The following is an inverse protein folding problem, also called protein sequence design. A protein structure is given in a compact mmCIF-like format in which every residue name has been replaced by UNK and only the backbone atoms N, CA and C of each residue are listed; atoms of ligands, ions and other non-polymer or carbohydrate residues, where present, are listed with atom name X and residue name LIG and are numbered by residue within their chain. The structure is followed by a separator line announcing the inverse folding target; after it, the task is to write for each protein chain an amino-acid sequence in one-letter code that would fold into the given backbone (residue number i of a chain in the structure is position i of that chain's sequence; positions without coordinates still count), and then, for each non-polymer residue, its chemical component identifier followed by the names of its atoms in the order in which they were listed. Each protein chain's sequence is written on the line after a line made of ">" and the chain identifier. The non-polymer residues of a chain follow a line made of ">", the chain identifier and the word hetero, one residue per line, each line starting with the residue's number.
data_IF_167673234160
#
_entry.id   IF_167673234160
#
_cell.length_a   1.000
_cell.length_b   1.000
_cell.length_c   1.000
_cell.angle_alpha   90.00
_cell.angle_beta   90.00
_cell.angle_gamma   90.00
#
_symmetry.space_group_name_H-M   'P 1'
#
loop_
_entity.id
_entity.type
_entity.pdbx_description
1 polymer ?
#
# COMPACT_ATOMS: atom_id res chain seq x y z
N UNK A 1 0.10 -7.13 -17.02
CA UNK A 1 -0.72 -7.05 -16.37
C UNK A 1 -1.99 -8.38 -15.75
N UNK A 2 -2.62 -8.32 -17.17
CA UNK A 2 -3.52 -8.73 -17.52
C UNK A 2 -3.45 -10.43 -17.10
N UNK A 3 -1.65 -10.95 -17.29
CA UNK A 3 -1.61 -12.35 -17.19
C UNK A 3 -1.27 -13.22 -16.26
N UNK A 4 -0.87 -11.70 -15.27
CA UNK A 4 -0.90 -11.75 -13.34
C UNK A 4 -2.06 -11.86 -12.75
N UNK A 5 -2.97 -11.16 -13.85
CA UNK A 5 -4.39 -11.15 -12.81
C UNK A 5 -5.19 -12.42 -13.17
N UNK A 6 -5.38 -13.03 -14.27
CA UNK A 6 -5.72 -14.36 -14.07
C UNK A 6 -5.02 -15.63 -13.91
N UNK A 7 -3.05 -15.48 -13.53
CA UNK A 7 -2.51 -16.69 -12.05
C UNK A 7 -3.50 -16.19 -11.14
N UNK A 8 -3.90 -14.85 -10.67
CA UNK A 8 -3.85 -15.14 -9.55
C UNK A 8 -5.36 -15.40 -9.17
N UNK A 9 -6.33 -15.18 -9.96
CA UNK A 9 -7.80 -15.76 -10.12
C UNK A 9 -7.34 -17.63 -10.58
N UNK A 10 -6.56 -18.29 -10.82
CA UNK A 10 -6.45 -19.78 -10.79
C UNK A 10 -6.01 -20.09 -9.11
N UNK A 11 -5.98 -19.56 -8.67
CA UNK A 11 -4.61 -19.51 -7.42
C UNK A 11 -3.06 -19.87 -7.36
N UNK A 12 -2.64 -18.82 -8.55
CA UNK A 12 -0.99 -19.50 -8.87
C UNK A 12 -0.41 -17.92 -8.30
N UNK A 13 -0.69 -18.04 -6.84
CA UNK A 13 -0.26 -16.24 -6.58
C UNK A 13 1.42 -16.48 -6.55
N UNK A 14 2.14 -17.09 -6.75
CA UNK A 14 3.62 -17.58 -6.80
C UNK A 14 4.13 -16.68 -7.72
N UNK A 15 3.49 -17.31 -9.39
CA UNK A 15 3.61 -16.63 -10.35
C UNK A 15 3.24 -15.19 -10.32
N UNK A 16 2.24 -14.81 -10.28
CA UNK A 16 1.38 -14.13 -10.46
C UNK A 16 2.05 -12.80 -9.75
N UNK A 17 2.48 -13.05 -8.67
CA UNK A 17 3.48 -12.16 -7.89
C UNK A 17 4.53 -11.92 -8.44
N UNK A 18 5.58 -12.84 -8.91
CA UNK A 18 6.43 -12.90 -9.40
C UNK A 18 6.33 -11.52 -10.82
N UNK A 19 5.38 -11.74 -11.84
CA UNK A 19 5.32 -10.94 -12.83
C UNK A 19 5.14 -9.59 -12.61
N UNK A 20 3.85 -9.79 -11.31
CA UNK A 20 3.97 -7.67 -10.60
C UNK A 20 5.16 -7.23 -9.73
N UNK A 21 6.13 -7.80 -9.53
CA UNK A 21 7.21 -7.45 -9.06
C UNK A 21 8.18 -7.54 -10.08
N UNK A 22 7.91 -7.40 -11.05
CA UNK A 22 9.08 -7.52 -12.28
C UNK A 22 8.75 -6.02 -12.92
N UNK A 23 6.95 -6.25 -12.66
CA UNK A 23 6.59 -4.63 -13.61
C UNK A 23 6.52 -3.69 -12.58
N UNK A 24 6.45 -3.80 -11.11
CA UNK A 24 6.94 -2.67 -10.09
C UNK A 24 8.48 -2.03 -10.14
N UNK A 25 8.77 -2.89 -10.83
CA UNK A 25 10.70 -2.61 -10.57
C UNK A 25 10.70 -1.83 -11.90
N UNK A 26 10.12 -1.96 -12.74
CA UNK A 26 10.13 -1.26 -14.27
C UNK A 26 9.24 -0.51 -14.24
N UNK A 27 8.24 -0.29 -13.37
CA UNK A 27 7.41 1.02 -12.93
C UNK A 27 6.17 0.82 -12.29
N UNK A 28 6.44 1.86 -11.08
CA UNK A 28 5.41 1.59 -10.25
C UNK A 28 4.07 2.14 -10.55
N UNK A 29 3.22 1.52 -9.94
CA UNK A 29 1.69 1.69 -10.65
C UNK A 29 0.68 1.71 -9.35
N UNK A 30 -0.40 2.51 -9.17
CA UNK A 30 -0.90 1.99 -8.04
C UNK A 30 -1.92 0.60 -8.50
N UNK A 31 -2.21 0.36 -9.77
CA UNK A 31 -3.07 -1.20 -9.77
C UNK A 31 -2.19 -1.52 -9.76
N UNK A 32 -0.71 -1.82 -9.87
CA UNK A 32 0.37 -3.25 -9.63
C UNK A 32 0.18 -3.62 -8.37
N UNK A 33 0.00 -2.28 -7.62
CA UNK A 33 0.19 -2.69 -6.09
C UNK A 33 -0.99 -3.11 -5.81
N UNK A 34 -2.23 -2.62 -6.10
CA UNK A 34 -3.82 -2.94 -5.37
C UNK A 34 -3.66 -4.30 -5.77
N UNK A 35 -3.32 -5.22 -7.49
CA UNK A 35 -3.16 -6.40 -7.33
C UNK A 35 -2.06 -7.13 -6.85
N UNK A 36 -0.93 -6.72 -6.26
CA UNK A 36 -0.04 -7.68 -5.34
C UNK A 36 -0.39 -7.48 -4.18
N UNK A 37 -1.06 -6.58 -3.37
CA UNK A 37 -1.39 -6.49 -2.00
C UNK A 37 -2.44 -7.45 -1.58
N UNK A 38 -3.63 -7.43 -2.67
CA UNK A 38 -4.38 -8.04 -2.33
C UNK A 38 -4.69 -9.70 -3.29
N UNK A 39 -3.46 -9.85 -3.32
CA UNK A 39 -3.13 -11.02 -4.15
C UNK A 39 -4.18 -12.56 -3.24
N UNK A 40 -3.97 -12.36 -2.40
CA UNK A 40 -4.43 -13.69 -1.47
C UNK A 40 -5.92 -13.01 -0.83
N UNK A 41 -6.57 -13.80 -1.27
CA UNK A 41 -8.05 -13.80 -0.48
C UNK A 41 -7.73 -14.19 1.03
N UNK A 42 -8.29 -13.42 1.99
CA UNK A 42 -8.17 -14.33 2.98
C UNK A 42 -7.42 -13.74 3.68
N UNK A 43 -6.16 -12.50 3.58
CA UNK A 43 -4.89 -11.92 4.31
C UNK A 43 -5.56 -10.97 5.00
N UNK A 44 -5.13 -11.36 6.61
CA UNK A 44 -5.01 -10.10 7.42
C UNK A 44 -4.31 -9.11 6.52
N UNK A 45 -4.93 -7.81 7.39
CA UNK A 45 -4.16 -6.19 7.07
C UNK A 45 -2.80 -6.55 7.48
N UNK A 46 -2.06 -7.08 8.38
CA UNK A 46 -0.86 -7.11 8.68
C UNK A 46 -0.04 -7.93 7.49
N UNK A 47 -0.73 -8.59 6.73
CA UNK A 47 -0.15 -9.23 6.31
C UNK A 47 0.10 -8.67 4.55
N UNK A 48 -1.35 -7.86 4.41
CA UNK A 48 -1.07 -6.59 3.50
C UNK A 48 -0.31 -5.91 3.53
N UNK A 49 0.37 -5.37 4.64
CA UNK A 49 0.97 -4.15 5.22
C UNK A 49 2.46 -4.35 4.74
N UNK A 50 3.27 -5.86 5.12
CA UNK A 50 4.24 -6.57 4.81
C UNK A 50 4.55 -6.77 3.05
N UNK A 51 3.42 -7.15 2.34
CA UNK A 51 3.43 -7.42 1.25
C UNK A 51 3.59 -5.86 0.09
N UNK A 52 2.93 -4.72 1.14
CA UNK A 52 3.15 -3.49 0.60
C UNK A 52 4.58 -2.94 0.93
N UNK A 53 5.33 -3.33 1.84
CA UNK A 53 6.70 -3.48 2.58
C UNK A 53 7.37 -3.83 1.62
N UNK A 54 6.86 -4.83 0.96
CA UNK A 54 8.63 -5.66 0.09
C UNK A 54 8.00 -5.23 -1.59
N UNK A 55 7.02 -4.47 -1.85
CA UNK A 55 7.17 -3.69 -2.95
C UNK A 55 8.14 -2.18 -2.79
N UNK A 56 7.86 -1.69 -1.76
CA UNK A 56 9.05 -0.92 -1.39
C UNK A 56 10.52 -1.33 -1.31
N UNK A 57 10.68 -2.25 -0.94
CA UNK A 57 12.28 -3.03 -0.70
C UNK A 57 12.35 -2.69 -2.32
N UNK A 58 11.62 -3.29 -3.56
CA UNK A 58 11.58 -3.75 -4.48
C UNK A 58 12.08 -2.36 -5.32
N UNK A 59 11.65 -1.23 -5.13
CA UNK A 59 11.60 0.24 -5.77
C UNK A 59 11.78 1.25 -4.74
N UNK A 60 12.99 1.29 -3.86
CA UNK A 60 12.87 2.27 -2.97
C UNK A 60 12.95 3.97 -3.87
N UNK A 61 13.01 4.97 -2.46
CA UNK A 61 13.08 6.41 -2.76
C UNK A 61 11.90 6.87 -3.96
N UNK A 62 10.56 6.12 -4.27
CA UNK A 62 9.75 6.06 -5.03
C UNK A 62 7.98 6.52 -4.39
N UNK A 63 7.37 7.41 -4.86
CA UNK A 63 6.65 8.25 -4.48
C UNK A 63 5.10 6.73 -3.94
N UNK A 64 5.16 6.07 -5.61
CA UNK A 64 4.07 4.54 -5.31
C UNK A 64 4.35 4.02 -4.31
N UNK A 65 6.07 3.58 -4.21
CA UNK A 65 6.03 2.80 -2.71
C UNK A 65 5.67 3.63 -1.45
N UNK A 66 5.96 4.89 -1.45
CA UNK A 66 5.74 5.36 -0.10
C UNK A 66 4.33 5.43 -0.12
N UNK A 67 3.43 5.29 -0.76
CA UNK A 67 2.44 5.23 -0.62
C UNK A 67 1.34 4.12 -0.64
N UNK A 68 2.06 3.24 -1.30
CA UNK A 68 1.34 1.80 -1.14
C UNK A 68 1.53 1.17 0.54
N UNK A 69 2.66 1.74 0.97
CA UNK A 69 2.77 1.43 2.14
C UNK A 69 2.19 2.38 3.31
N UNK A 70 1.70 3.48 2.93
CA UNK A 70 0.74 4.18 3.69
C UNK A 70 -0.66 3.60 3.63
N UNK A 71 -1.40 3.41 2.67
CA UNK A 71 -2.69 2.71 2.69
C UNK A 71 -2.55 1.48 3.19
N UNK A 72 -1.78 0.78 3.14
CA UNK A 72 -1.44 -0.43 3.79
C UNK A 72 -1.68 -0.74 5.39
N UNK A 73 -0.70 0.35 6.03
CA UNK A 73 -0.65 0.65 7.30
C UNK A 73 -2.20 1.00 7.43
N UNK A 74 -2.77 2.49 6.75
CA UNK A 74 -3.93 2.96 7.33
C UNK A 74 -4.95 1.73 7.72
N UNK A 75 -4.95 1.00 6.44
CA UNK A 75 -6.03 -0.28 6.96
C UNK A 75 -5.40 -0.81 8.33
N UNK A 76 -4.69 -0.91 8.17
CA UNK A 76 -3.91 -1.90 9.63
C UNK A 76 -4.01 -0.86 11.13
N UNK A 77 -4.40 0.46 10.67
CA UNK A 77 -4.41 1.52 12.04
C UNK A 77 -3.22 2.01 12.66
N UNK A 78 -2.32 1.45 11.66
CA UNK A 78 -0.91 1.70 11.94
C UNK A 78 -0.26 3.29 11.58
N UNK A 79 -1.39 4.28 12.38
CA UNK A 79 -1.00 5.45 11.90
C UNK A 79 0.51 6.44 11.68
N UNK A 80 1.49 5.97 12.63
CA UNK A 80 2.26 6.38 12.82
C UNK A 80 3.21 6.08 11.43
N UNK A 81 3.44 4.69 11.11
CA UNK A 81 3.61 4.23 9.61
C UNK A 81 2.95 4.87 8.65
N UNK A 82 1.65 5.02 8.23
CA UNK A 82 0.78 5.59 7.21
C UNK A 82 1.41 7.13 7.29
N UNK A 83 1.49 8.10 8.27
CA UNK A 83 1.79 9.61 8.33
C UNK A 83 3.10 9.64 7.75
N UNK A 84 4.01 8.79 8.37
CA UNK A 84 5.53 9.20 7.65
C UNK A 84 5.59 8.31 6.13
N UNK A 85 5.01 7.70 5.58
CA UNK A 85 5.06 6.64 4.06
C UNK A 85 4.45 7.97 3.71
N UNK A 86 3.48 8.76 4.45
CA UNK A 86 2.55 9.31 3.20
C UNK A 86 3.37 10.94 2.76
N UNK A 87 4.32 11.19 4.12
CA UNK A 87 4.83 12.53 3.96
C UNK A 87 6.27 12.20 3.37
N UNK A 88 6.92 10.68 3.12
CA UNK A 88 7.75 10.64 2.72
C UNK A 88 7.11 10.97 0.56
N UNK A 89 6.30 10.28 0.49
CA UNK A 89 5.95 10.48 -0.77
C UNK A 89 5.79 11.96 -0.96
N UNK A 90 5.13 12.41 -0.42
CA UNK A 90 5.15 14.13 -0.82
C UNK A 90 6.59 14.72 -0.58
N UNK A 91 7.51 14.43 0.30
CA UNK A 91 9.03 14.37 -0.29
C UNK A 91 9.10 14.54 -1.83
N UNK A 92 9.34 13.15 -2.21
CA UNK A 92 9.69 12.65 -3.35
C UNK A 92 8.74 13.18 -4.17
N UNK A 93 7.69 13.47 -4.70
CA UNK A 93 6.50 14.06 -5.68
C UNK A 93 5.30 14.54 -4.98
N UNK A 94 5.28 15.13 -5.19
CA UNK A 94 4.03 16.80 -4.73
C UNK A 94 2.39 15.94 -5.67
N UNK A 95 2.18 15.06 -5.17
CA UNK A 95 1.31 14.45 -6.22
C UNK A 95 -0.28 14.43 -5.30
N UNK A 96 -1.17 14.75 -5.82
CA UNK A 96 -2.56 15.47 -5.13
C UNK A 96 -3.27 13.90 -4.39
N UNK A 97 -2.80 12.57 -4.91
CA UNK A 97 -3.15 11.58 -4.58
C UNK A 97 -2.74 11.32 -3.00
N UNK A 98 -0.98 11.81 -2.63
CA UNK A 98 -0.62 11.56 -1.20
C UNK A 98 -1.09 12.65 -0.51
N UNK A 99 -1.36 14.10 -0.58
CA UNK A 99 -1.90 14.86 -0.12
C UNK A 99 -3.29 14.00 0.36
N UNK A 100 -3.91 13.65 -0.26
CA UNK A 100 -5.92 13.22 -0.08
C UNK A 100 -5.30 12.23 0.84
N UNK A 101 -4.42 11.18 0.89
CA UNK A 101 -3.96 10.20 1.69
C UNK A 101 -3.63 10.50 2.77
N UNK A 102 -2.98 11.73 3.26
CA UNK A 102 -2.20 12.45 4.50
C UNK A 102 -3.60 12.80 4.95
N UNK A 103 -4.65 13.38 4.23
CA UNK A 103 -6.12 13.96 4.83
C UNK A 103 -6.84 12.62 5.32
N UNK A 104 -6.75 11.77 4.88
CA UNK A 104 -7.92 10.70 5.33
C UNK A 104 -7.16 9.66 6.25
N UNK A 105 -5.42 9.58 6.22
CA UNK A 105 -4.95 8.55 7.68
C UNK A 105 -4.99 10.03 8.81
N UNK A 106 -4.92 11.63 8.99
CA UNK A 106 -5.33 12.62 10.12
C UNK A 106 -6.83 12.30 10.00
N UNK A 107 -7.60 12.18 9.56
CA UNK A 107 -9.05 11.93 10.07
C UNK A 107 -9.62 10.65 10.71
N UNK A 108 -8.80 9.49 10.15
CA UNK A 108 -8.80 8.44 10.69
C UNK A 108 -8.12 8.20 11.88
N UNK A 109 -6.76 8.86 12.31
CA UNK A 109 -6.25 9.34 13.56
C UNK A 109 -6.89 9.77 14.48
N UNK A 110 -7.65 11.41 14.09
CA UNK A 110 -8.33 11.69 14.67
C UNK A 110 -9.83 10.83 15.19
N UNK A 111 -10.54 10.71 14.51
CA UNK A 111 -11.74 9.58 14.85
C UNK A 111 -11.34 8.78 15.88
N UNK A 112 -10.42 7.84 15.97
CA UNK A 112 -9.74 6.77 16.73
C UNK A 112 -9.86 7.44 17.96
N UNK A 113 -9.04 8.84 18.10
CA UNK A 113 -8.66 9.46 19.51
C UNK A 113 -9.77 9.55 20.14
N UNK A 114 -10.68 10.32 19.08
CA UNK A 114 -11.98 10.81 19.50
C UNK A 114 -12.89 9.79 20.64
N UNK A 115 -12.75 8.41 19.66
CA UNK A 115 -13.80 7.16 20.20
C UNK A 115 -12.99 6.68 21.68
N UNK A 116 -11.56 7.05 21.59
CA UNK A 116 -10.60 6.69 22.82
C UNK A 116 -11.06 8.06 24.23
N UNK A 117 -11.49 9.06 23.78
CA UNK A 117 -11.89 9.89 24.54
C UNK A 117 -13.36 9.92 25.45
N UNK A 118 -14.37 8.76 24.33
CA UNK A 118 -15.60 9.20 24.95
C UNK A 118 -15.70 8.25 25.83
N UNK A 119 -14.75 6.83 26.19
CA UNK A 119 -14.90 5.58 27.07
C UNK A 119 -14.31 6.10 28.28
#
# INVERSE_FOLDING_TARGET
>A
VIAANLLIKHNDVRKGSKILETAWRAEPHPDIAELYIHARPGDAVLDRLNRAKKLQELKKNHAESSMAVARAALDAQDFATARREAESAIRIDRREGAYLLLADIEEAESGDQGKVRQL
#
